data_IF_939158043018
#
_entry.id   IF_939158043018
#
_cell.length_a   1.000
_cell.length_b   1.000
_cell.length_c   1.000
_cell.angle_alpha   90.00
_cell.angle_beta   90.00
_cell.angle_gamma   90.00
#
_symmetry.space_group_name_H-M   'P 1'
#
loop_
_entity.id
_entity.type
_entity.pdbx_description
1 polymer ?
#
# COMPACT_ATOMS: atom_id res chain seq x y z
N UNK A 1 21.40 -6.72 -45.07
CA UNK A 1 20.14 -6.40 -44.27
C UNK A 1 20.39 -5.82 -43.36
N UNK A 2 20.89 -4.16 -43.09
CA UNK A 2 21.90 -4.17 -41.97
C UNK A 2 20.69 -3.29 -41.44
N UNK A 3 20.37 -4.20 -39.86
CA UNK A 3 19.47 -4.31 -39.02
C UNK A 3 20.38 -2.58 -38.05
N UNK A 4 19.33 -1.83 -38.36
CA UNK A 4 19.73 -0.59 -37.69
C UNK A 4 19.62 -0.60 -35.86
N UNK A 5 20.66 -0.40 -35.85
CA UNK A 5 21.81 -0.55 -34.61
C UNK A 5 20.21 0.44 -33.22
N UNK A 6 20.19 1.54 -33.94
CA UNK A 6 18.94 2.46 -32.99
C UNK A 6 17.48 1.02 -32.68
N UNK A 7 17.46 0.85 -33.72
CA UNK A 7 15.89 0.03 -33.59
C UNK A 7 16.57 -0.76 -33.05
N UNK A 8 17.43 -1.95 -33.00
CA UNK A 8 17.20 -2.71 -32.60
C UNK A 8 17.31 -2.40 -30.76
N UNK A 9 18.03 -1.41 -30.01
CA UNK A 9 18.19 -0.92 -29.10
C UNK A 9 16.60 -0.74 -28.72
N UNK A 10 15.74 0.00 -29.19
CA UNK A 10 14.72 0.40 -29.02
C UNK A 10 13.72 -0.92 -28.45
N UNK A 11 13.74 -1.91 -29.31
CA UNK A 11 12.83 -3.30 -29.50
C UNK A 11 13.33 -3.81 -28.37
N UNK A 12 15.11 -3.93 -28.04
CA UNK A 12 14.87 -4.86 -26.58
C UNK A 12 14.64 -3.76 -25.13
N UNK A 13 15.00 -2.30 -25.44
CA UNK A 13 14.22 -1.54 -24.14
C UNK A 13 12.67 -1.65 -24.24
N UNK A 14 11.93 -1.92 -25.43
CA UNK A 14 10.38 -1.85 -24.44
C UNK A 14 10.46 -3.47 -24.35
N UNK A 15 10.82 -4.77 -24.61
CA UNK A 15 10.87 -6.43 -24.74
C UNK A 15 11.32 -5.95 -23.13
N UNK A 16 12.13 -5.67 -22.35
CA UNK A 16 12.16 -4.93 -21.24
C UNK A 16 11.34 -4.93 -20.14
N UNK A 17 10.79 -3.85 -20.86
CA UNK A 17 9.50 -2.88 -20.29
C UNK A 17 8.68 -3.86 -19.81
N UNK A 18 8.06 -4.71 -20.72
CA UNK A 18 7.09 -5.51 -21.16
C UNK A 18 7.28 -7.12 -20.45
N UNK A 19 8.73 -7.63 -20.06
CA UNK A 19 9.06 -8.40 -19.61
C UNK A 19 8.99 -8.34 -18.00
N UNK A 20 9.51 -7.05 -17.00
CA UNK A 20 9.04 -6.26 -16.18
C UNK A 20 8.06 -5.58 -15.63
N UNK A 21 6.79 -5.74 -16.04
CA UNK A 21 5.73 -5.07 -16.16
C UNK A 21 5.13 -5.34 -14.81
N UNK A 22 4.98 -6.42 -14.36
CA UNK A 22 4.46 -7.29 -13.67
C UNK A 22 5.31 -6.89 -12.31
N UNK A 23 6.91 -7.11 -12.19
CA UNK A 23 7.17 -6.66 -11.18
C UNK A 23 6.84 -5.52 -10.66
N UNK A 24 7.21 -3.76 -11.65
CA UNK A 24 7.40 -2.91 -12.18
C UNK A 24 5.73 -2.52 -11.00
N UNK A 25 4.78 -3.46 -11.62
CA UNK A 25 3.19 -3.29 -10.87
C UNK A 25 3.12 -3.83 -9.30
N UNK A 26 3.92 -4.72 -9.10
CA UNK A 26 3.70 -5.37 -7.25
C UNK A 26 4.83 -4.46 -6.83
N UNK A 27 5.92 -3.80 -7.14
CA UNK A 27 6.36 -2.74 -6.89
C UNK A 27 5.76 -1.49 -5.94
N UNK A 28 4.83 -0.57 -7.47
CA UNK A 28 4.11 0.42 -6.32
C UNK A 28 2.89 0.18 -6.15
N UNK A 29 2.27 -1.53 -6.19
CA UNK A 29 1.37 -1.52 -5.26
C UNK A 29 1.92 -2.09 -3.78
N UNK A 30 3.29 -2.69 -3.58
CA UNK A 30 3.81 -2.37 -2.12
C UNK A 30 4.22 -1.46 -1.63
N UNK A 31 4.76 -0.16 -2.27
CA UNK A 31 4.98 1.28 -1.94
C UNK A 31 3.80 2.05 -1.63
N UNK A 32 2.37 1.81 -2.38
CA UNK A 32 1.58 2.50 -2.73
C UNK A 32 0.55 1.79 -1.02
N UNK A 33 0.46 0.90 -0.51
CA UNK A 33 0.10 -0.11 0.12
C UNK A 33 0.41 0.36 1.82
N UNK A 34 2.07 0.37 1.86
CA UNK A 34 2.49 0.92 2.59
C UNK A 34 2.65 1.91 2.88
N UNK A 35 2.58 3.07 2.26
CA UNK A 35 2.17 4.38 2.68
C UNK A 35 1.01 4.55 3.18
N UNK A 36 -0.37 4.00 2.59
CA UNK A 36 -1.64 3.97 3.31
C UNK A 36 -1.85 3.21 4.75
N UNK A 37 -1.06 2.16 5.13
CA UNK A 37 -0.82 1.64 6.49
C UNK A 37 -0.13 2.31 7.45
N UNK A 38 0.75 3.31 6.29
CA UNK A 38 1.35 4.22 8.16
C UNK A 38 0.06 5.25 8.16
N UNK A 39 -0.21 5.75 7.31
CA UNK A 39 -1.16 6.79 7.51
C UNK A 39 -2.04 6.17 8.81
N UNK A 40 -2.79 5.00 8.37
CA UNK A 40 -4.07 4.28 9.21
C UNK A 40 -3.02 4.13 10.57
N UNK A 41 -1.60 3.84 10.73
CA UNK A 41 -1.34 3.62 12.00
C UNK A 41 -1.16 4.86 12.47
N UNK A 42 -1.18 5.99 12.07
CA UNK A 42 -1.12 6.95 12.74
C UNK A 42 -2.69 7.90 13.15
N UNK A 43 -3.19 7.61 12.60
CA UNK A 43 -4.58 7.45 12.44
C UNK A 43 -5.21 6.57 13.69
N UNK A 44 -5.00 5.46 13.78
CA UNK A 44 -5.00 4.60 14.89
C UNK A 44 -4.68 5.77 16.18
N UNK A 45 -3.62 5.55 16.69
CA UNK A 45 -2.67 6.21 17.41
C UNK A 45 -3.26 7.38 18.03
N UNK A 46 -3.38 8.62 17.12
CA UNK A 46 -4.54 9.86 16.98
C UNK A 46 -5.67 9.88 17.88
N UNK A 47 -6.61 8.56 17.15
CA UNK A 47 -7.74 8.16 17.64
C UNK A 47 -8.01 7.79 19.57
N UNK A 48 -6.99 6.87 19.63
CA UNK A 48 -6.62 6.41 20.68
C UNK A 48 -6.10 7.44 22.00
N UNK A 49 -5.31 9.14 21.54
CA UNK A 49 -5.02 9.90 22.13
C UNK A 49 -6.53 10.63 22.49
N UNK A 50 -7.13 10.85 21.67
CA UNK A 50 -8.51 11.38 21.48
C UNK A 50 -9.12 11.12 22.72
N UNK A 51 -9.46 9.21 22.67
CA UNK A 51 -10.32 8.64 23.65
C UNK A 51 -9.90 8.47 24.94
N UNK A 52 -8.43 8.86 25.14
CA UNK A 52 -8.08 8.86 26.67
C UNK A 52 -8.22 9.94 26.91
N UNK A 53 -8.55 10.84 26.49
CA UNK A 53 -8.77 12.41 27.01
C UNK A 53 -10.18 13.20 27.32
N UNK A 54 -10.84 11.89 26.08
CA UNK A 54 -12.06 12.59 25.95
C UNK A 54 -13.33 12.20 27.69
N UNK A 55 -14.13 13.26 28.04
CA UNK A 55 -14.69 12.96 28.87
C UNK A 55 -16.34 12.77 28.34
N UNK A 56 -17.01 13.44 27.08
CA UNK A 56 -18.21 13.06 26.79
C UNK A 56 -18.50 12.02 26.74
N UNK A 57 -19.50 10.90 27.10
CA UNK A 57 -19.92 9.41 26.44
C UNK A 57 -20.12 9.37 25.44
N UNK A 58 -20.77 10.22 24.98
CA UNK A 58 -21.64 10.40 23.47
C UNK A 58 -20.23 10.20 22.43
N UNK A 59 -19.53 11.08 22.62
CA UNK A 59 -18.18 11.74 21.72
C UNK A 59 -17.15 10.41 21.87
N UNK A 60 -17.27 10.32 23.16
CA UNK A 60 -16.05 8.92 23.07
C UNK A 60 -16.64 7.46 22.57
N UNK A 61 -17.77 6.95 22.21
CA UNK A 61 -18.30 6.41 21.77
C UNK A 61 -18.13 6.28 19.71
N UNK A 62 -18.28 7.58 19.51
CA UNK A 62 -18.00 7.92 18.43
C UNK A 62 -16.92 7.64 17.76
N UNK A 63 -15.91 8.29 18.57
CA UNK A 63 -14.38 8.05 18.59
C UNK A 63 -13.75 6.40 18.35
N UNK A 64 -14.34 5.69 18.96
CA UNK A 64 -14.01 4.13 20.15
C UNK A 64 -14.62 3.40 18.69
N UNK A 65 -15.95 4.03 17.69
CA UNK A 65 -16.29 3.12 16.27
C UNK A 65 -15.25 3.61 15.26
N UNK A 66 -15.08 4.75 15.22
CA UNK A 66 -14.14 5.21 14.37
C UNK A 66 -12.46 4.33 14.11
N UNK A 67 -12.22 4.16 15.83
CA UNK A 67 -11.13 3.32 15.75
C UNK A 67 -11.23 2.39 15.64
N UNK A 68 -12.36 1.28 15.46
CA UNK A 68 -12.26 0.31 15.04
C UNK A 68 -12.75 -0.38 13.58
N UNK A 69 -13.09 0.48 13.03
CA UNK A 69 -13.56 0.73 11.82
C UNK A 69 -11.62 0.48 11.46
N UNK A 70 -11.07 2.18 11.24
CA UNK A 70 -9.77 2.31 11.37
C UNK A 70 -8.90 0.93 11.41
N UNK A 71 -8.84 0.57 12.17
CA UNK A 71 -8.33 -0.93 13.05
C UNK A 71 -8.32 -2.14 11.81
N UNK A 72 -9.65 -2.23 11.76
CA UNK A 72 -10.31 -3.29 10.77
C UNK A 72 -9.49 -3.36 9.63
N UNK A 73 -9.88 -1.40 9.00
CA UNK A 73 -8.95 -1.49 7.57
C UNK A 73 -7.26 -1.89 7.41
N UNK A 74 -6.58 -1.09 8.81
CA UNK A 74 -5.54 -1.40 8.81
C UNK A 74 -4.96 -2.95 8.42
N UNK A 75 -5.93 -3.64 9.25
CA UNK A 75 -5.36 -5.37 9.48
C UNK A 75 -5.64 -6.27 8.20
N UNK A 76 -6.22 -5.34 7.10
CA UNK A 76 -7.16 -6.06 6.22
C UNK A 76 -6.28 -5.95 5.09
N UNK A 77 -5.39 -4.56 4.90
CA UNK A 77 -4.73 -3.93 4.42
C UNK A 77 -2.91 -4.88 4.65
N UNK A 78 -2.78 -4.73 6.11
CA UNK A 78 -1.57 -5.81 5.96
C UNK A 78 -1.54 -7.56 5.82
N UNK A 79 -2.68 -7.80 5.58
CA UNK A 79 -2.85 -8.77 4.66
C UNK A 79 -3.08 -8.75 3.79
N UNK A 80 -3.47 -8.22 2.96
CA UNK A 80 -3.02 -7.78 1.60
C UNK A 80 -1.49 -7.34 1.00
N UNK A 81 -1.12 -6.74 2.25
CA UNK A 81 0.14 -6.28 1.67
C UNK A 81 1.27 -7.81 1.67
N UNK A 82 1.01 -8.33 2.89
CA UNK A 82 1.70 -9.64 2.58
C UNK A 82 1.75 -10.73 1.56
N UNK A 83 0.25 -10.79 0.75
CA UNK A 83 -0.12 -11.67 -0.39
C UNK A 83 0.90 -10.34 -1.46
N UNK A 84 1.43 -8.94 -1.68
CA UNK A 84 1.63 -8.82 -2.43
C UNK A 84 3.22 -8.77 -2.73
N UNK A 85 3.84 -9.23 -1.35
CA UNK A 85 5.54 -9.13 -1.29
C UNK A 85 5.56 -10.53 -1.58
N UNK A 86 4.54 -11.85 -1.45
CA UNK A 86 5.00 -13.29 -1.46
C UNK A 86 4.72 -13.37 -2.81
N UNK A 87 3.66 -12.68 -3.57
CA UNK A 87 4.13 -12.48 -5.36
C UNK A 87 5.38 -12.02 -5.78
N UNK A 88 5.75 -11.30 -5.35
CA UNK A 88 7.04 -10.18 -5.64
C UNK A 88 7.82 -11.63 -4.97
N UNK A 89 7.94 -12.17 -4.61
CA UNK A 89 9.22 -12.89 -3.91
C UNK A 89 9.17 -14.55 -4.80
N UNK A 90 8.10 -14.88 -5.38
CA UNK A 90 7.72 -15.49 -6.59
C UNK A 90 8.71 -15.49 -7.91
#
# INVERSE_FOLDING_TARGET
MEFNKALKKKLLKKLKTYLNAEADQLQQEDEGLSKVLKKLKKKENHLKELIASETDADEREMLEQELDVVHSQRKKGITLLSTVRERKNR
#
